data_IF_318215382566
#
_entry.id   IF_318215382566
#
_cell.length_a   1.000
_cell.length_b   1.000
_cell.length_c   1.000
_cell.angle_alpha   90.00
_cell.angle_beta   90.00
_cell.angle_gamma   90.00
#
_symmetry.space_group_name_H-M   'P 1'
#
loop_
_entity.id
_entity.type
_entity.pdbx_description
1 polymer ?
#
# COMPACT_ATOMS: atom_id res chain seq x y z
N UNK A 1 -75.31 5.52 -21.49
CA UNK A 1 -73.78 4.71 -20.71
C UNK A 1 -72.94 5.72 -21.10
N UNK A 2 -71.96 6.27 -20.31
CA UNK A 2 -71.11 6.77 -20.45
C UNK A 2 -69.88 5.97 -20.07
N UNK A 3 -69.45 5.93 -20.75
CA UNK A 3 -68.04 4.89 -20.12
C UNK A 3 -66.71 6.04 -20.28
N UNK A 4 -66.48 5.97 -18.44
CA UNK A 4 -65.04 6.50 -17.84
C UNK A 4 -63.83 5.68 -18.13
N UNK A 5 -63.25 6.33 -19.28
CA UNK A 5 -61.83 6.35 -19.60
C UNK A 5 -60.87 5.78 -17.97
N UNK A 6 -60.52 5.08 -17.65
CA UNK A 6 -59.08 5.75 -16.82
C UNK A 6 -57.75 5.05 -17.16
N UNK A 7 -57.29 6.52 -17.27
CA UNK A 7 -55.77 6.73 -17.61
C UNK A 7 -55.03 6.30 -16.48
N UNK A 8 -54.56 5.09 -16.56
CA UNK A 8 -53.51 4.40 -15.33
C UNK A 8 -52.13 5.29 -15.99
N UNK A 9 -52.01 6.16 -14.79
CA UNK A 9 -50.82 6.97 -15.15
C UNK A 9 -49.26 5.64 -14.57
N UNK A 10 -48.59 4.91 -15.53
CA UNK A 10 -47.25 4.81 -15.08
C UNK A 10 -46.28 5.53 -14.53
N UNK A 11 -45.85 5.89 -13.55
CA UNK A 11 -45.04 6.33 -12.54
C UNK A 11 -43.73 5.40 -13.16
N UNK A 12 -42.98 6.28 -14.27
CA UNK A 12 -41.47 5.89 -13.96
C UNK A 12 -40.77 5.57 -13.21
N UNK A 13 -40.65 4.92 -12.40
CA UNK A 13 -39.71 5.53 -10.99
C UNK A 13 -38.01 5.22 -11.43
N UNK A 14 -37.61 6.30 -11.71
CA UNK A 14 -36.50 6.36 -12.51
C UNK A 14 -34.79 6.05 -11.17
N UNK A 15 -34.80 4.63 -11.03
CA UNK A 15 -34.26 4.59 -10.65
C UNK A 15 -32.60 5.27 -11.07
N UNK A 16 -31.92 5.93 -9.75
CA UNK A 16 -31.09 7.04 -9.97
C UNK A 16 -30.16 6.00 -10.16
N UNK A 17 -28.95 6.04 -11.35
CA UNK A 17 -27.81 5.06 -10.96
C UNK A 17 -26.97 5.46 -9.92
N UNK A 18 -26.36 4.42 -9.21
CA UNK A 18 -25.63 4.83 -7.78
C UNK A 18 -24.38 5.52 -8.14
N UNK A 19 -24.19 6.29 -7.37
CA UNK A 19 -23.41 7.35 -7.29
C UNK A 19 -21.80 6.78 -6.36
N UNK A 20 -20.99 7.08 -6.59
CA UNK A 20 -19.47 6.53 -5.90
C UNK A 20 -19.49 7.73 -5.06
N UNK A 21 -19.98 8.86 -4.91
CA UNK A 21 -20.24 9.94 -3.84
C UNK A 21 -21.17 9.42 -2.45
N UNK A 22 -22.01 8.24 -3.01
CA UNK A 22 -22.78 7.73 -1.78
C UNK A 22 -22.44 7.26 -0.88
N UNK A 23 -22.40 7.53 0.65
CA UNK A 23 -20.89 6.81 1.32
C UNK A 23 -22.14 5.92 2.22
N UNK A 24 -23.57 5.27 1.60
CA UNK A 24 -23.74 4.27 2.22
C UNK A 24 -23.77 2.89 1.60
N UNK A 25 -22.67 2.43 0.42
CA UNK A 25 -22.13 2.14 -0.53
C UNK A 25 -21.07 1.37 0.19
N UNK A 26 -21.20 0.13 -0.25
CA UNK A 26 -19.51 -0.40 0.32
C UNK A 26 -18.46 0.02 -0.40
N UNK A 27 -17.27 0.19 0.26
CA UNK A 27 -16.32 0.73 -0.22
C UNK A 27 -15.84 -0.10 -2.17
N UNK A 28 -15.25 -1.29 -1.84
CA UNK A 28 -15.61 -1.78 -2.94
C UNK A 28 -16.78 -1.52 -4.36
N UNK A 29 -18.01 -1.15 -4.08
CA UNK A 29 -18.49 -0.74 -4.83
C UNK A 29 -18.72 0.65 -5.57
N UNK A 30 -18.16 1.29 -4.37
CA UNK A 30 -17.83 2.60 -5.06
C UNK A 30 -16.42 3.01 -5.55
N UNK A 31 -15.50 2.01 -5.72
CA UNK A 31 -14.33 2.04 -6.57
C UNK A 31 -14.87 1.60 -7.31
N UNK A 32 -15.78 0.43 -8.05
CA UNK A 32 -15.75 0.29 -8.99
C UNK A 32 -16.59 1.16 -9.65
N UNK A 33 -17.91 1.88 -9.16
CA UNK A 33 -18.40 2.90 -10.11
C UNK A 33 -17.44 4.14 -10.15
N UNK A 34 -16.79 4.77 -9.46
CA UNK A 34 -15.56 5.40 -9.78
C UNK A 34 -14.63 5.21 -10.71
N UNK A 35 -14.30 4.27 -10.85
CA UNK A 35 -13.51 3.44 -11.84
C UNK A 35 -13.46 3.69 -12.99
N UNK A 36 -14.92 3.34 -13.67
CA UNK A 36 -15.43 3.50 -14.51
C UNK A 36 -15.76 4.82 -15.69
N UNK A 37 -15.80 5.77 -14.30
CA UNK A 37 -15.70 7.36 -14.28
C UNK A 37 -14.04 7.97 -15.48
N UNK A 38 -13.16 6.95 -15.11
CA UNK A 38 -11.38 7.38 -14.90
C UNK A 38 -11.32 7.04 -16.35
N UNK A 39 -10.65 7.74 -16.72
CA UNK A 39 -9.64 7.75 -17.91
C UNK A 39 -8.22 6.85 -17.57
N UNK A 40 -7.89 6.12 -18.62
CA UNK A 40 -6.11 5.86 -18.95
C UNK A 40 -4.85 6.64 -18.38
N UNK A 41 -5.47 7.48 -18.70
CA UNK A 41 -4.20 8.80 -17.87
C UNK A 41 -4.55 9.09 -16.20
N UNK A 42 -6.19 9.11 -16.28
CA UNK A 42 -6.08 9.39 -14.58
C UNK A 42 -6.31 8.28 -13.78
N UNK A 43 -6.18 6.86 -14.66
CA UNK A 43 -5.82 6.04 -13.75
C UNK A 43 -4.53 5.79 -13.78
N UNK A 44 -4.01 6.14 -14.29
CA UNK A 44 -2.15 5.61 -14.41
C UNK A 44 -1.83 7.06 -13.60
N UNK A 45 -2.34 8.21 -12.92
CA UNK A 45 -1.70 9.24 -12.00
C UNK A 45 -2.42 8.77 -11.22
N UNK A 46 -3.38 7.87 -10.95
CA UNK A 46 -3.54 7.50 -9.41
C UNK A 46 -2.78 6.55 -8.88
N UNK A 47 -1.75 6.03 -9.90
CA UNK A 47 -0.78 4.54 -9.06
C UNK A 47 0.52 5.05 -8.78
N UNK A 48 0.66 6.41 -8.54
CA UNK A 48 2.10 6.66 -8.52
C UNK A 48 1.56 7.21 -6.57
N UNK A 49 2.83 7.16 -5.90
CA UNK A 49 2.58 7.59 -4.29
C UNK A 49 2.22 9.22 -3.91
N UNK A 50 2.54 9.95 -5.14
CA UNK A 50 1.84 11.40 -5.20
C UNK A 50 0.30 11.04 -6.27
N UNK A 51 -0.33 10.65 -5.88
CA UNK A 51 -1.65 10.60 -6.79
C UNK A 51 -2.01 12.28 -7.33
N UNK A 52 -2.27 12.22 -8.53
CA UNK A 52 -3.04 13.70 -9.26
C UNK A 52 -4.46 13.35 -8.33
N UNK A 53 -4.59 15.34 -8.07
CA UNK A 53 -5.94 15.24 -8.55
C UNK A 53 -7.01 14.77 -9.82
N UNK A 54 -8.34 14.53 -9.65
CA UNK A 54 -9.15 14.32 -10.34
C UNK A 54 -10.19 15.75 -10.58
N UNK A 55 -9.67 16.73 -10.78
CA UNK A 55 -10.24 17.76 -10.05
C UNK A 55 -12.27 17.67 -11.64
N UNK A 56 -12.13 16.81 -11.90
CA UNK A 56 -13.61 17.61 -13.19
C UNK A 56 -14.84 16.23 -12.00
N UNK A 57 -13.91 15.35 -11.14
CA UNK A 57 -15.02 14.19 -10.49
C UNK A 57 -14.86 14.84 -8.55
N UNK A 58 -14.24 15.68 -8.13
CA UNK A 58 -14.02 16.25 -7.20
C UNK A 58 -12.61 15.42 -6.24
N UNK A 59 -11.95 14.37 -6.63
CA UNK A 59 -11.10 13.59 -5.97
C UNK A 59 -9.72 14.79 -5.69
N UNK A 60 -9.78 14.53 -4.50
CA UNK A 60 -8.33 15.29 -3.87
C UNK A 60 -7.08 14.97 -4.45
N UNK A 61 -6.04 15.38 -4.06
CA UNK A 61 -4.70 14.96 -4.51
C UNK A 61 -4.51 13.52 -2.97
N UNK A 62 -3.64 12.55 -2.85
CA UNK A 62 -3.26 12.29 -1.83
C UNK A 62 -1.49 11.43 -2.12
N UNK A 63 -1.79 11.41 -1.13
CA UNK A 63 0.20 11.50 -0.71
C UNK A 63 0.48 9.94 0.38
N UNK A 64 0.95 8.97 -0.82
CA UNK A 64 0.80 7.33 -0.35
C UNK A 64 2.09 7.57 1.11
N UNK A 65 3.29 8.56 0.69
CA UNK A 65 4.00 7.85 1.51
C UNK A 65 3.83 8.57 2.96
N UNK A 66 3.67 7.99 3.88
CA UNK A 66 3.99 8.35 5.92
C UNK A 66 4.90 7.19 6.19
N UNK A 67 5.55 7.98 7.05
CA UNK A 67 6.21 7.17 8.08
C UNK A 67 5.89 7.08 9.44
N UNK A 68 5.93 6.06 9.93
CA UNK A 68 5.43 6.02 11.44
C UNK A 68 6.56 4.77 11.88
N UNK A 69 7.84 4.57 12.34
CA UNK A 69 8.56 3.40 13.29
C UNK A 69 8.45 3.82 14.02
N UNK A 70 9.06 4.82 14.48
CA UNK A 70 8.92 5.15 16.31
C UNK A 70 8.08 6.54 16.36
N UNK A 71 7.32 6.87 15.69
CA UNK A 71 6.56 8.26 15.68
C UNK A 71 5.93 8.51 14.56
N UNK A 72 5.07 9.56 14.39
CA UNK A 72 4.55 10.11 13.36
C UNK A 72 5.73 10.97 12.25
N UNK A 73 6.70 10.78 11.72
CA UNK A 73 7.52 10.91 11.20
C UNK A 73 7.53 12.28 9.91
N UNK A 74 7.96 13.75 10.18
CA UNK A 74 8.41 14.70 9.33
C UNK A 74 7.10 15.65 9.24
N UNK A 75 5.93 15.58 10.09
CA UNK A 75 4.78 15.79 9.84
C UNK A 75 4.64 17.41 11.41
N UNK A 76 5.21 18.20 11.33
CA UNK A 76 5.73 18.81 12.44
C UNK A 76 6.42 17.50 13.50
N UNK A 77 5.73 18.48 14.55
CA UNK A 77 6.15 18.16 15.93
C UNK A 77 4.92 16.65 16.46
N UNK A 78 5.69 15.48 17.17
CA UNK A 78 5.12 14.22 17.00
C UNK A 78 5.50 13.48 18.43
N UNK A 79 4.68 12.52 19.08
CA UNK A 79 5.69 11.70 20.28
C UNK A 79 6.31 10.79 19.73
N UNK A 80 8.02 11.31 20.14
CA UNK A 80 8.87 10.05 19.40
C UNK A 80 9.07 8.71 20.77
N UNK A 81 8.85 7.77 20.07
CA UNK A 81 9.49 6.66 20.93
C UNK A 81 10.89 5.93 20.71
N UNK A 82 11.13 4.91 21.77
CA UNK A 82 12.15 4.33 20.86
C UNK A 82 12.32 4.13 19.56
N UNK A 83 13.66 3.28 19.00
CA UNK A 83 13.85 3.28 17.35
C UNK A 83 13.42 1.18 17.83
N UNK A 84 12.78 1.18 16.51
CA UNK A 84 12.42 0.27 16.83
C UNK A 84 13.00 -1.60 16.92
N UNK A 85 14.29 -1.26 16.87
CA UNK A 85 15.37 -2.58 17.53
C UNK A 85 15.51 -1.74 18.89
N UNK A 86 15.19 -0.95 19.62
CA UNK A 86 14.88 -0.73 21.14
C UNK A 86 13.81 -0.97 21.33
N UNK A 87 12.74 -1.27 20.68
CA UNK A 87 11.43 -1.68 21.47
C UNK A 87 11.34 -2.79 20.94
N UNK A 88 12.47 -3.63 20.44
CA UNK A 88 12.33 -5.30 20.20
C UNK A 88 13.42 -5.86 21.26
N UNK A 89 13.93 -5.25 21.90
CA UNK A 89 14.88 -5.15 23.12
C UNK A 89 13.68 -5.46 24.40
N UNK A 90 12.73 -4.69 24.22
CA UNK A 90 11.69 -4.55 25.39
C UNK A 90 10.96 -5.84 25.75
N UNK A 91 11.24 -7.18 24.48
CA UNK A 91 10.52 -8.40 24.58
C UNK A 91 8.83 -8.36 25.09
N UNK A 92 8.39 -6.94 25.17
CA UNK A 92 6.95 -6.64 25.53
C UNK A 92 6.12 -6.17 24.50
N UNK A 93 5.67 -7.11 23.75
CA UNK A 93 5.01 -6.86 22.30
C UNK A 93 3.33 -5.84 22.41
N UNK A 94 2.57 -6.27 23.93
CA UNK A 94 1.50 -5.53 24.61
C UNK A 94 1.87 -3.83 24.36
N UNK A 95 3.30 -3.76 25.07
CA UNK A 95 3.60 -2.22 25.25
C UNK A 95 3.71 -1.92 23.77
N UNK A 96 4.42 -2.65 22.54
CA UNK A 96 4.38 -2.05 21.34
C UNK A 96 3.02 -1.54 20.85
N UNK A 97 1.93 -2.75 20.97
CA UNK A 97 0.72 -2.04 20.56
C UNK A 97 0.00 -0.89 20.89
N UNK A 98 0.44 -0.89 22.19
CA UNK A 98 -0.07 0.78 22.82
C UNK A 98 0.95 1.93 22.26
N UNK A 99 2.32 1.76 22.16
CA UNK A 99 2.76 2.80 21.29
C UNK A 99 2.13 2.82 20.16
N UNK A 100 2.17 1.77 19.25
CA UNK A 100 1.27 2.20 17.78
C UNK A 100 0.24 2.79 18.06
N UNK A 101 -1.00 2.03 18.95
CA UNK A 101 -2.01 2.82 19.22
C UNK A 101 -2.28 4.38 19.34
N UNK A 102 -1.09 4.86 20.07
CA UNK A 102 -0.76 6.33 20.52
C UNK A 102 -0.04 6.88 19.14
N UNK A 103 0.39 6.06 18.28
CA UNK A 103 1.12 6.74 16.80
C UNK A 103 0.01 6.88 16.32
N UNK A 104 -0.96 6.06 16.10
CA UNK A 104 -2.17 6.23 14.88
C UNK A 104 -3.29 7.28 15.39
N UNK A 105 -3.78 7.54 16.86
CA UNK A 105 -4.21 8.65 17.04
C UNK A 105 -3.78 10.30 16.74
N UNK A 106 -2.25 10.24 17.01
CA UNK A 106 -1.97 11.24 16.28
C UNK A 106 -1.54 11.41 15.03
N UNK A 107 -1.66 10.71 14.14
CA UNK A 107 -1.28 10.24 12.36
C UNK A 107 -2.97 11.10 12.27
N UNK A 108 -3.87 10.33 12.77
CA UNK A 108 -5.86 10.57 12.17
C UNK A 108 -5.56 12.47 12.40
N UNK A 109 -4.95 12.92 13.77
CA UNK A 109 -5.26 13.91 14.38
C UNK A 109 -4.61 14.98 13.33
N UNK A 110 -3.36 14.52 12.98
CA UNK A 110 -2.67 15.79 11.88
C UNK A 110 -2.86 15.37 10.32
N UNK A 111 -3.71 14.59 9.85
CA UNK A 111 -4.14 14.19 8.41
C UNK A 111 -5.37 15.19 8.64
N UNK A 112 -6.20 14.96 9.96
CA UNK A 112 -7.71 15.75 9.85
C UNK A 112 -7.61 17.06 10.10
N UNK A 113 -5.92 17.55 11.23
CA UNK A 113 -5.61 18.83 10.61
C UNK A 113 -5.43 19.28 9.40
N UNK A 114 -4.10 18.82 8.68
CA UNK A 114 -3.87 18.98 7.28
C UNK A 114 -4.99 18.89 6.00
N UNK A 115 -5.94 18.25 6.21
CA UNK A 115 -6.59 18.38 5.01
C UNK A 115 -7.63 19.41 5.31
N UNK A 116 -7.84 19.90 7.06
CA UNK A 116 -8.75 21.58 7.19
C UNK A 116 -7.85 22.47 6.87
N UNK A 117 -6.95 22.18 6.50
CA UNK A 117 -6.14 23.51 5.55
C UNK A 117 -5.92 23.16 4.01
N UNK A 118 -6.70 22.20 3.19
CA UNK A 118 -6.63 21.92 2.09
C UNK A 118 -5.07 21.39 1.94
N UNK A 119 -4.03 21.03 2.82
CA UNK A 119 -2.94 20.29 2.64
C UNK A 119 -2.92 19.13 2.53
N UNK A 120 -2.21 18.23 1.21
CA UNK A 120 -2.25 16.95 1.32
C UNK A 120 -0.78 16.28 0.66
N UNK A 121 0.09 16.80 1.23
CA UNK A 121 1.11 16.69 1.60
C UNK A 121 2.17 15.27 1.76
N UNK A 122 3.10 15.01 1.63
CA UNK A 122 3.94 13.87 1.72
C UNK A 122 3.99 14.12 3.46
N UNK A 123 3.59 13.03 4.11
CA UNK A 123 3.64 12.86 5.64
C UNK A 123 2.73 13.06 6.14
N UNK A 124 1.21 13.55 5.35
CA UNK A 124 0.31 14.05 6.17
C UNK A 124 -0.88 12.84 5.84
N UNK A 125 -0.69 12.23 5.57
CA UNK A 125 -1.83 10.90 4.72
C UNK A 125 -2.35 9.83 6.22
N UNK A 126 -2.62 8.64 5.40
CA UNK A 126 -3.22 7.84 6.60
C UNK A 126 -2.85 6.50 6.44
N UNK A 127 -1.72 6.39 5.27
CA UNK A 127 -0.91 5.18 4.84
C UNK A 127 -0.05 5.06 5.71
N UNK A 128 0.53 4.05 6.48
CA UNK A 128 1.81 4.50 6.94
C UNK A 128 2.42 3.43 6.30
N UNK A 129 3.91 3.39 5.89
CA UNK A 129 5.01 2.87 5.76
C UNK A 129 5.96 1.89 6.66
N UNK A 130 5.07 1.31 7.83
CA UNK A 130 5.52 0.72 8.98
C UNK A 130 4.57 -0.79 8.96
N UNK A 131 4.92 -1.55 9.82
CA UNK A 131 6.65 -2.01 10.00
C UNK A 131 7.72 -2.55 9.39
N UNK A 132 8.89 -2.12 9.53
CA UNK A 132 9.88 -2.70 8.54
C UNK A 132 10.43 -4.00 9.76
N UNK A 133 10.12 -5.49 8.97
CA UNK A 133 10.06 -6.82 9.30
C UNK A 133 11.09 -7.38 8.97
N UNK A 134 11.97 -7.13 8.15
CA UNK A 134 13.09 -7.76 8.03
C UNK A 134 14.08 -8.38 8.76
N UNK A 135 15.19 -9.19 8.60
CA UNK A 135 15.66 -9.63 9.51
C UNK A 135 16.85 -9.02 9.51
N UNK A 136 17.46 -8.41 10.75
CA UNK A 136 18.66 -7.98 10.85
C UNK A 136 19.86 -8.94 11.06
N UNK A 137 20.66 -9.25 10.17
CA UNK A 137 21.48 -10.12 10.01
C UNK A 137 22.56 -9.60 9.74
N UNK A 138 22.54 -8.71 8.96
CA UNK A 138 24.54 -7.94 8.79
C UNK A 138 24.21 -6.98 9.23
N UNK A 139 25.15 -7.05 10.36
CA UNK A 139 25.94 -5.36 11.14
C UNK A 139 26.03 -4.12 10.17
N UNK A 140 26.31 -4.44 8.75
CA UNK A 140 26.98 -3.51 7.86
C UNK A 140 25.07 -3.18 7.07
N UNK A 141 24.50 -3.68 7.46
CA UNK A 141 23.43 -2.91 7.05
C UNK A 141 22.63 -2.38 7.94
N UNK A 142 22.76 -0.55 6.98
CA UNK A 142 22.41 0.36 7.52
C UNK A 142 21.40 0.84 8.09
N UNK A 143 19.98 0.00 7.90
CA UNK A 143 18.74 0.23 8.44
C UNK A 143 18.50 -1.16 9.45
N UNK A 144 18.99 -1.51 9.97
CA UNK A 144 18.96 -2.95 11.18
C UNK A 144 18.71 -1.85 12.30
N UNK A 145 18.83 -0.65 12.42
CA UNK A 145 18.10 0.03 13.60
C UNK A 145 16.27 0.23 13.52
N UNK A 146 16.17 -0.08 12.13
CA UNK A 146 14.50 0.17 11.92
C UNK A 146 13.66 -1.21 12.22
N UNK A 147 14.47 -2.25 12.35
CA UNK A 147 14.17 -3.18 12.79
C UNK A 147 13.77 -4.08 14.00
N UNK A 148 13.19 -5.19 14.22
CA UNK A 148 13.10 -5.92 16.02
C UNK A 148 14.02 -6.95 16.55
N UNK A 149 15.27 -6.67 15.18
CA UNK A 149 16.17 -7.93 15.85
C UNK A 149 16.27 -9.03 14.59
N UNK A 150 17.09 -10.25 14.98
CA UNK A 150 17.60 -10.85 14.01
C UNK A 150 16.76 -12.28 14.22
N UNK A 151 15.83 -12.32 15.16
CA UNK A 151 14.98 -13.54 15.25
C UNK A 151 13.61 -13.35 15.16
N UNK A 152 12.80 -14.19 14.18
CA UNK A 152 12.09 -14.13 13.18
C UNK A 152 11.12 -14.44 14.15
N UNK A 153 10.32 -14.87 14.99
CA UNK A 153 9.58 -15.07 15.82
C UNK A 153 9.12 -14.01 16.82
N UNK A 154 10.27 -13.21 17.81
CA UNK A 154 10.15 -11.63 17.67
C UNK A 154 9.58 -10.61 16.86
N UNK A 155 10.50 -10.86 15.77
CA UNK A 155 9.86 -9.63 14.79
C UNK A 155 8.71 -9.95 14.38
N UNK A 156 8.32 -11.38 14.12
CA UNK A 156 6.64 -11.53 13.77
C UNK A 156 5.64 -10.80 15.46
N UNK A 157 5.98 -11.21 16.54
CA UNK A 157 5.36 -10.87 17.56
C UNK A 157 4.93 -9.32 17.58
N UNK A 158 6.17 -8.54 17.50
CA UNK A 158 6.35 -7.32 17.60
C UNK A 158 5.62 -6.68 16.24
N UNK A 159 5.97 -7.33 14.70
CA UNK A 159 5.78 -6.59 13.99
C UNK A 159 3.88 -6.84 13.74
N UNK A 160 3.17 -7.85 14.36
CA UNK A 160 1.80 -7.90 14.33
C UNK A 160 1.27 -7.02 15.56
N UNK A 161 1.49 -7.08 16.26
CA UNK A 161 1.48 -5.56 17.37
C UNK A 161 0.95 -4.56 17.02
N UNK A 162 2.22 -3.95 15.96
CA UNK A 162 2.42 -2.88 15.65
C UNK A 162 1.44 -2.63 14.27
N UNK A 163 1.01 -3.48 13.56
CA UNK A 163 -0.23 -3.61 12.47
C UNK A 163 -1.27 -3.20 13.42
N UNK A 164 -1.61 -3.88 14.43
CA UNK A 164 -3.22 -4.12 15.13
C UNK A 164 -2.91 -2.50 15.14
N UNK A 165 -2.08 -1.72 16.18
CA UNK A 165 -1.76 -0.87 16.70
C UNK A 165 -2.66 0.64 15.98
N UNK A 166 -1.53 -0.09 14.64
CA UNK A 166 -1.89 1.47 13.53
C UNK A 166 -3.01 1.18 13.18
N UNK A 167 -3.61 0.34 12.67
CA UNK A 167 -4.79 -0.22 12.07
C UNK A 167 -5.77 -0.02 13.01
N UNK A 168 -5.87 0.10 14.42
CA UNK A 168 -6.74 -0.25 15.28
C UNK A 168 -7.92 -1.21 15.40
N UNK A 169 -8.77 -1.28 15.85
CA UNK A 169 -10.53 -1.36 15.36
C UNK A 169 -11.44 -0.50 15.13
N UNK A 170 -11.64 -0.56 13.75
CA UNK A 170 -12.91 0.19 12.88
C UNK A 170 -13.56 0.42 13.72
N UNK A 171 -14.31 1.53 13.73
CA UNK A 171 -15.89 2.10 14.84
C UNK A 171 -16.64 1.35 13.65
N UNK A 172 -16.59 0.48 12.30
CA UNK A 172 -17.34 -0.69 11.60
C UNK A 172 -17.57 0.29 10.23
N UNK A 173 -17.13 1.83 10.20
CA UNK A 173 -17.03 2.19 9.05
C UNK A 173 -15.77 2.52 8.43
N UNK A 174 -14.70 3.27 8.53
CA UNK A 174 -13.68 3.86 8.42
C UNK A 174 -12.51 3.07 8.83
N UNK A 175 -11.25 2.66 8.35
CA UNK A 175 -10.15 2.18 8.67
C UNK A 175 -9.50 3.26 9.68
N UNK A 176 -8.83 3.22 10.63
CA UNK A 176 -8.13 4.25 11.16
C UNK A 176 -6.93 4.49 10.11
N UNK A 177 -6.11 3.52 10.52
CA UNK A 177 -4.94 3.71 9.21
C UNK A 177 -4.89 2.15 8.38
N UNK A 178 -4.13 2.40 6.88
CA UNK A 178 -3.38 0.99 6.86
C UNK A 178 -1.84 1.14 7.20
N UNK A 179 -1.32 0.05 7.71
CA UNK A 179 0.23 -0.31 7.60
C UNK A 179 0.58 -0.93 6.85
N UNK A 180 1.99 -1.10 6.39
CA UNK A 180 2.64 -1.57 5.42
C UNK A 180 3.83 -2.77 5.86
N UNK A 181 3.52 -3.63 5.48
CA UNK A 181 4.79 -4.58 5.50
C UNK A 181 5.77 -4.30 4.92
N UNK A 182 7.16 -4.21 5.13
CA UNK A 182 7.99 -3.77 4.38
C UNK A 182 9.39 -4.64 5.11
N UNK A 183 10.16 -4.72 3.70
CA UNK A 183 10.24 -4.92 2.53
C UNK A 183 10.54 -6.27 1.89
N UNK A 184 9.76 -6.89 1.30
CA UNK A 184 9.17 -8.09 0.55
C UNK A 184 9.90 -8.12 -0.38
N UNK A 185 11.30 -8.89 -0.49
CA UNK A 185 11.74 -10.38 0.72
C UNK A 185 12.93 -9.90 0.71
N UNK A 186 13.22 -10.47 1.81
CA UNK A 186 14.82 -10.71 2.22
C UNK A 186 15.92 -10.23 1.95
N UNK A 187 14.98 -8.82 2.49
CA UNK A 187 16.22 -7.46 2.16
C UNK A 187 16.63 -6.73 3.91
N UNK A 188 18.23 -7.09 3.61
CA UNK A 188 18.79 -7.33 5.20
C UNK A 188 20.10 -7.24 4.47
N UNK A 189 20.86 -7.25 3.04
CA UNK A 189 22.29 -7.10 2.80
C UNK A 189 22.91 -5.59 2.63
N UNK A 190 24.16 -5.88 2.74
CA UNK A 190 24.74 -4.63 2.72
C UNK A 190 23.91 -3.06 1.75
N UNK A 191 24.17 -2.26 2.70
CA UNK A 191 23.25 -1.04 2.24
C UNK A 191 23.85 -0.61 0.90
N UNK A 192 25.18 -0.63 1.00
CA UNK A 192 25.64 -0.07 -1.02
C UNK A 192 25.67 -0.86 -2.37
N UNK A 193 24.75 -1.81 -2.44
CA UNK A 193 24.33 -2.46 -3.44
C UNK A 193 22.88 -3.10 -3.77
N UNK A 194 22.29 -2.45 -2.53
CA UNK A 194 20.52 -2.23 -2.21
C UNK A 194 20.17 -3.03 -3.44
N UNK A 195 20.61 -1.80 -4.44
CA UNK A 195 19.66 -1.91 -5.91
C UNK A 195 20.24 -2.79 -7.31
N UNK A 196 21.20 -3.23 -6.92
CA UNK A 196 22.16 -4.18 -7.92
C UNK A 196 21.98 -5.58 -7.17
N UNK A 197 21.95 -5.93 -5.83
CA UNK A 197 21.76 -7.43 -5.10
C UNK A 197 21.01 -8.25 -5.57
N UNK A 198 21.28 -9.20 -5.75
CA UNK A 198 20.37 -10.82 -6.15
C UNK A 198 20.84 -12.15 -4.90
N UNK A 199 19.30 -12.29 -4.50
CA UNK A 199 19.65 -12.97 -3.81
C UNK A 199 19.68 -14.68 -4.60
N UNK A 200 20.51 -15.12 -4.46
CA UNK A 200 20.91 -16.64 -5.30
C UNK A 200 20.96 -17.50 -4.17
N UNK A 201 20.84 -18.73 -5.12
CA UNK A 201 20.94 -19.81 -4.30
C UNK A 201 20.21 -20.00 -2.57
N UNK A 202 19.41 -19.10 -2.33
CA UNK A 202 18.55 -19.40 -0.48
C UNK A 202 17.56 -20.44 -0.77
N UNK A 203 18.37 -21.85 0.21
CA UNK A 203 17.64 -22.93 0.89
C UNK A 203 15.77 -22.00 1.27
N UNK A 204 15.35 -23.14 0.38
CA UNK A 204 13.63 -23.05 0.85
C UNK A 204 13.72 -22.92 2.32
N UNK A 205 14.08 -23.67 3.09
CA UNK A 205 14.54 -23.79 4.34
C UNK A 205 14.40 -22.70 5.17
N UNK A 206 15.37 -21.44 5.02
CA UNK A 206 15.91 -20.29 5.20
C UNK A 206 14.60 -19.62 4.90
N UNK A 207 14.32 -19.40 3.56
CA UNK A 207 13.30 -18.70 2.69
C UNK A 207 11.95 -18.65 3.70
N UNK A 208 11.36 -19.47 3.93
CA UNK A 208 10.18 -20.18 5.00
C UNK A 208 10.07 -20.14 6.79
N UNK A 209 11.53 -20.12 7.16
CA UNK A 209 11.77 -20.49 8.38
C UNK A 209 12.12 -19.16 8.95
N UNK A 210 13.04 -18.28 7.78
CA UNK A 210 13.74 -17.26 8.28
C UNK A 210 12.97 -15.77 7.69
N UNK A 211 12.78 -15.75 6.84
CA UNK A 211 12.61 -14.74 5.70
C UNK A 211 11.25 -14.13 5.97
N UNK A 212 10.24 -15.28 5.12
CA UNK A 212 8.80 -15.05 5.07
C UNK A 212 7.74 -15.11 6.09
N UNK A 213 8.14 -15.56 7.52
CA UNK A 213 7.19 -15.75 8.89
C UNK A 213 6.31 -14.65 9.58
N UNK A 214 7.03 -13.35 9.58
CA UNK A 214 7.03 -12.21 9.72
C UNK A 214 6.07 -11.47 9.03
N UNK A 215 6.36 -11.48 7.23
CA UNK A 215 4.75 -11.20 6.32
C UNK A 215 3.77 -11.76 6.47
N UNK A 216 4.41 -13.18 6.62
CA UNK A 216 2.71 -14.21 6.72
C UNK A 216 1.99 -14.17 7.77
N UNK A 217 2.38 -13.72 8.87
CA UNK A 217 1.81 -13.54 10.19
C UNK A 217 1.16 -11.39 10.45
N UNK A 218 2.01 -10.73 9.55
CA UNK A 218 1.50 -9.72 9.52
C UNK A 218 0.16 -9.72 8.85
N UNK A 219 0.39 -10.64 7.35
CA UNK A 219 -1.13 -10.76 6.27
C UNK A 219 -2.51 -11.72 7.44
N UNK A 220 -1.45 -12.64 7.54
CA UNK A 220 -2.64 -13.89 8.36
C UNK A 220 -3.39 -13.30 9.86
N UNK A 221 -2.63 -12.57 10.35
CA UNK A 221 -2.69 -12.44 12.01
C UNK A 221 -3.23 -10.95 12.29
N UNK A 222 -2.73 -10.18 11.37
CA UNK A 222 -2.86 -8.68 11.59
C UNK A 222 -3.84 -8.41 10.66
N UNK A 223 -4.02 -8.46 9.48
CA UNK A 223 -4.49 -8.22 8.19
C UNK A 223 -4.09 -6.93 7.73
N UNK A 224 -2.79 -6.82 7.62
CA UNK A 224 -1.72 -6.00 6.87
C UNK A 224 -2.41 -5.37 5.51
N UNK A 225 -2.85 -4.22 5.41
CA UNK A 225 -3.53 -3.34 4.14
C UNK A 225 -2.27 -3.50 3.31
N UNK A 226 -1.10 -3.00 3.48
CA UNK A 226 -0.26 -3.01 2.57
C UNK A 226 0.87 -3.95 2.26
N UNK A 227 1.42 -4.10 1.54
CA UNK A 227 2.94 -4.67 1.15
C UNK A 227 4.01 -4.12 0.55
N UNK A 228 4.93 -3.57 0.60
CA UNK A 228 5.77 -3.17 0.05
C UNK A 228 7.28 -4.20 -0.10
N UNK A 229 7.71 -4.25 -1.60
CA UNK A 229 8.10 -4.96 -2.07
C UNK A 229 9.67 -4.51 -2.32
N UNK A 230 11.20 -5.33 -2.32
CA UNK A 230 11.92 -4.84 -1.66
C UNK A 230 12.92 -3.97 -3.21
N UNK A 231 13.90 -3.56 -3.03
CA UNK A 231 14.82 -3.19 -3.79
C UNK A 231 15.56 -4.14 -5.01
N UNK A 232 15.88 -4.97 -3.92
CA UNK A 232 16.73 -6.44 -4.27
C UNK A 232 16.07 -7.21 -5.14
N UNK A 233 16.57 -8.33 -5.95
CA UNK A 233 16.29 -9.18 -6.94
C UNK A 233 16.26 -10.56 -5.96
N UNK A 234 15.37 -11.59 -6.45
CA UNK A 234 15.33 -12.84 -5.86
C UNK A 234 15.47 -13.71 -6.92
N UNK A 235 15.98 -14.38 -6.70
CA UNK A 235 16.70 -15.46 -7.82
C UNK A 235 15.77 -14.85 -9.61
N UNK A 236 17.22 -14.18 -9.30
CA UNK A 236 17.06 -13.20 -11.04
C UNK A 236 16.24 -11.93 -11.39
N UNK A 237 14.74 -12.27 -10.65
CA UNK A 237 14.03 -11.43 -11.00
C UNK A 237 13.81 -10.17 -9.63
N UNK A 238 13.55 -9.21 -9.89
CA UNK A 238 13.14 -7.64 -9.35
C UNK A 238 12.17 -8.15 -8.02
N UNK A 239 12.68 -8.07 -6.62
CA UNK A 239 11.19 -8.09 -5.93
C UNK A 239 10.03 -7.84 -6.60
N UNK A 240 10.01 -6.27 -7.25
CA UNK A 240 8.67 -5.83 -7.55
C UNK A 240 8.19 -6.03 -8.88
N UNK A 241 8.96 -7.23 -9.82
CA UNK A 241 8.28 -7.59 -10.43
C UNK A 241 8.14 -9.28 -10.90
N UNK A 242 8.85 -9.68 -9.14
CA UNK A 242 8.80 -11.02 -8.92
C UNK A 242 7.11 -11.82 -8.74
N UNK A 243 7.13 -12.82 -9.77
CA UNK A 243 5.75 -12.82 -9.15
C UNK A 243 5.68 -14.58 -8.80
N UNK A 244 6.52 -14.84 -8.38
CA UNK A 244 6.43 -16.07 -7.33
C UNK A 244 6.65 -15.74 -6.06
N UNK A 245 7.13 -14.37 -5.87
CA UNK A 245 7.40 -13.82 -4.20
C UNK A 245 5.55 -13.10 -4.24
N UNK A 246 5.14 -12.10 -5.32
CA UNK A 246 4.11 -11.39 -5.06
C UNK A 246 3.20 -12.25 -5.26
N UNK A 247 2.91 -13.23 -6.94
CA UNK A 247 1.34 -13.55 -6.71
C UNK A 247 1.23 -15.01 -6.14
N UNK A 248 2.45 -15.79 -6.38
CA UNK A 248 2.17 -17.18 -6.03
C UNK A 248 1.85 -17.51 -4.34
N UNK A 249 3.37 -17.02 -3.48
CA UNK A 249 3.23 -16.80 -2.38
C UNK A 249 2.46 -15.75 -1.40
N UNK A 250 2.64 -14.26 -1.94
CA UNK A 250 1.82 -13.28 -1.27
C UNK A 250 0.18 -13.27 -1.31
N UNK A 251 -0.57 -13.27 -2.53
CA UNK A 251 -1.81 -13.57 -2.78
C UNK A 251 -2.31 -15.05 -3.11
N UNK A 252 -1.18 -15.85 -3.47
CA UNK A 252 -2.42 -17.40 -3.65
C UNK A 252 -2.14 -17.87 -2.88
N UNK A 253 -0.90 -17.98 -1.98
CA UNK A 253 -0.70 -19.00 -0.85
C UNK A 253 -1.51 -17.96 0.81
N UNK A 254 -0.50 -17.04 0.85
CA UNK A 254 -1.32 -16.97 2.13
C UNK A 254 -3.14 -15.93 1.71
N UNK A 255 -3.31 -15.45 1.05
CA UNK A 255 -4.89 -15.04 0.54
C UNK A 255 -4.74 -13.45 0.41
N UNK A 256 -3.31 -12.70 0.03
CA UNK A 256 -3.54 -11.01 0.52
C UNK A 256 -3.94 -10.53 -0.75
N UNK A 257 -5.14 -9.70 -0.25
CA UNK A 257 -6.05 -8.80 -0.80
C UNK A 257 -5.77 -6.98 -1.24
N UNK A 258 -5.02 -6.75 -0.29
CA UNK A 258 -4.56 -5.53 0.01
C UNK A 258 -3.86 -4.51 -1.18
N UNK A 259 -2.97 -3.78 -0.87
CA UNK A 259 -2.06 -3.28 -2.12
C UNK A 259 -0.64 -3.30 -1.81
N UNK A 260 0.23 -4.19 -3.07
CA UNK A 260 1.78 -4.14 -3.02
C UNK A 260 1.94 -2.76 -4.05
N UNK A 261 3.04 -2.33 -3.14
CA UNK A 261 3.56 -0.94 -3.44
C UNK A 261 5.52 -1.43 -3.96
N UNK A 262 5.90 -0.31 -4.45
CA UNK A 262 6.99 -0.76 -4.94
C UNK A 262 7.87 0.49 -3.50
N UNK A 263 9.29 0.10 -3.06
CA UNK A 263 10.16 0.74 -2.59
C UNK A 263 10.39 1.56 -3.44
N UNK A 264 10.95 3.48 -2.84
CA UNK A 264 11.48 4.40 -3.59
C UNK A 264 12.26 4.61 -5.13
N UNK A 265 11.48 4.30 -6.24
CA UNK A 265 12.69 4.12 -7.46
C UNK A 265 12.69 2.57 -7.55
N UNK A 266 12.14 1.25 -6.89
CA UNK A 266 12.60 0.33 -7.02
C UNK A 266 12.52 -0.13 -8.79
N UNK A 267 11.44 0.00 -8.91
CA UNK A 267 11.18 0.20 -10.54
C UNK A 267 12.20 0.53 -11.90
N UNK A 268 12.70 1.55 -11.13
CA UNK A 268 13.59 2.29 -12.17
C UNK A 268 14.71 1.51 -11.97
N UNK A 269 15.58 0.39 -11.04
CA UNK A 269 16.57 -1.07 -11.19
C UNK A 269 16.01 -1.87 -12.15
N UNK A 270 14.89 -1.72 -12.82
CA UNK A 270 14.69 -3.03 -13.50
C UNK A 270 15.38 -2.21 -14.82
N UNK A 271 15.57 -1.07 -15.24
CA UNK A 271 15.97 -0.92 -16.47
C UNK A 271 17.28 0.03 -16.58
N UNK A 272 17.87 0.75 -15.41
CA UNK A 272 19.00 1.80 -15.11
C UNK A 272 20.05 0.87 -15.13
N UNK A 273 21.07 1.03 -15.26
CA UNK A 273 22.22 0.95 -15.75
C UNK A 273 23.02 0.75 -14.41
N UNK A 274 22.55 1.07 -13.12
CA UNK A 274 23.29 1.30 -11.73
C UNK A 274 22.55 0.19 -10.82
N UNK A 275 20.89 -0.81 -11.86
CA UNK A 275 20.32 -1.50 -11.10
C UNK A 275 20.66 -3.29 -11.36
N UNK A 276 19.55 -3.29 -11.73
CA UNK A 276 19.34 -4.76 -12.23
C UNK A 276 19.75 -5.08 -13.48
N UNK A 277 19.07 -4.39 -14.99
CA UNK A 277 19.15 -4.72 -16.41
C UNK A 277 18.15 -5.58 -16.71
N UNK A 278 17.03 -6.18 -15.83
CA UNK A 278 16.61 -7.36 -16.44
C UNK A 278 15.57 -6.69 -17.56
N UNK A 279 15.12 -5.30 -17.73
CA UNK A 279 14.45 -5.12 -18.50
C UNK A 279 15.06 -3.43 -19.51
N UNK A 280 14.39 -3.32 -21.10
CA UNK A 280 14.79 -2.87 -21.62
C UNK A 280 14.94 -1.20 -21.34
N UNK A 281 13.81 -0.82 -20.86
CA UNK A 281 13.42 0.52 -21.00
C UNK A 281 11.63 0.59 -19.89
N UNK A 282 11.43 2.36 -19.40
CA UNK A 282 10.43 2.23 -18.59
C UNK A 282 9.31 1.41 -19.07
N UNK A 283 8.88 1.52 -19.93
CA UNK A 283 7.72 0.72 -20.48
C UNK A 283 7.48 -0.28 -20.06
N UNK A 284 8.91 -1.35 -20.60
CA UNK A 284 8.72 -2.86 -20.13
C UNK A 284 8.85 -3.16 -18.84
N UNK A 285 9.22 -2.33 -18.15
CA UNK A 285 9.60 -2.15 -16.25
C UNK A 285 8.40 -2.13 -15.58
N UNK A 286 7.59 -0.81 -16.29
CA UNK A 286 6.01 -0.66 -15.83
C UNK A 286 5.44 -1.74 -15.83
N UNK A 287 4.92 -2.37 -17.04
CA UNK A 287 4.60 -3.37 -17.72
C UNK A 287 4.61 -4.67 -16.17
N UNK A 288 6.15 -4.93 -16.42
CA UNK A 288 6.64 -6.73 -15.79
C UNK A 288 5.75 -6.11 -14.08
N UNK A 289 5.84 -4.90 -13.16
CA UNK A 289 5.60 -4.82 -12.37
C UNK A 289 4.23 -4.95 -11.97
N UNK A 290 3.29 -4.35 -12.82
CA UNK A 290 1.90 -4.33 -12.42
C UNK A 290 1.27 -5.58 -13.05
N UNK A 291 1.90 -6.48 -14.18
CA UNK A 291 1.63 -7.86 -14.45
C UNK A 291 2.05 -8.84 -13.19
N UNK A 292 2.82 -8.66 -12.59
CA UNK A 292 3.27 -9.26 -11.21
C UNK A 292 2.69 -9.16 -9.86
N UNK A 293 2.12 -7.91 -10.05
CA UNK A 293 0.92 -7.85 -9.01
C UNK A 293 1.80 -6.13 -8.55
N UNK A 294 2.58 -5.14 -8.24
CA UNK A 294 2.57 -4.20 -7.82
C UNK A 294 1.52 -2.97 -8.31
N UNK A 295 0.83 -3.06 -7.74
CA UNK A 295 -0.13 -1.75 -7.79
C UNK A 295 -0.09 -0.39 -7.31
N UNK A 296 1.00 0.03 -6.89
CA UNK A 296 1.39 1.28 -6.12
C UNK A 296 2.75 1.51 -6.57
N UNK A 297 3.45 2.81 -7.23
CA UNK A 297 4.77 2.96 -7.33
C UNK A 297 4.93 4.18 -6.31
N UNK A 298 5.94 4.36 -6.03
CA UNK A 298 6.39 5.11 -5.31
C UNK A 298 7.85 5.60 -6.06
N UNK A 299 7.52 6.49 -6.68
CA UNK A 299 8.17 7.20 -8.52
C UNK A 299 7.52 7.49 -9.60
N UNK A 300 8.03 7.29 -10.46
CA UNK A 300 7.63 8.06 -11.51
C UNK A 300 7.14 7.31 -13.05
N UNK A 301 7.86 5.91 -12.75
CA UNK A 301 8.09 4.76 -14.18
C UNK A 301 6.84 4.71 -14.79
N UNK A 302 5.58 4.46 -13.26
CA UNK A 302 4.30 3.81 -14.28
C UNK A 302 4.14 5.22 -15.06
N UNK A 303 4.27 6.77 -14.91
CA UNK A 303 3.68 7.88 -16.35
C UNK A 303 3.89 6.74 -17.57
N UNK A 304 4.99 5.82 -17.62
CA UNK A 304 5.34 4.97 -19.04
C UNK A 304 4.38 3.97 -19.37
N UNK A 305 2.93 3.38 -18.40
CA UNK A 305 2.06 2.59 -18.65
C UNK A 305 1.10 3.46 -19.97
N UNK A 306 1.28 4.43 -19.78
CA UNK A 306 0.83 5.24 -20.98
C UNK A 306 0.93 4.68 -22.62
N UNK A 307 2.48 4.54 -22.43
CA UNK A 307 3.22 4.37 -24.00
C UNK A 307 3.17 2.83 -23.96
N UNK A 308 3.31 1.60 -22.75
CA UNK A 308 3.14 0.49 -22.55
C UNK A 308 1.95 0.10 -23.00
N UNK A 309 0.54 0.45 -22.69
CA UNK A 309 -0.81 -0.01 -23.19
C UNK A 309 -1.01 0.52 -24.58
N UNK A 310 -0.18 1.15 -25.32
CA UNK A 310 -0.92 1.91 -26.65
C UNK A 310 0.44 1.26 -27.29
N UNK A 311 1.12 0.56 -26.59
CA UNK A 311 2.17 -0.53 -27.54
C UNK A 311 1.59 -2.29 -27.52
N UNK A 312 0.75 -2.28 -26.58
CA UNK A 312 0.02 -3.49 -25.95
C UNK A 312 0.65 -4.54 -24.85
N UNK A 313 1.53 -3.67 -24.44
CA UNK A 313 2.52 -4.56 -23.54
C UNK A 313 1.50 -4.88 -22.45
N UNK A 314 0.74 -3.80 -21.89
CA UNK A 314 -0.37 -4.05 -21.29
C UNK A 314 -1.96 -3.97 -21.01
N UNK A 315 -2.77 -4.58 -20.66
CA UNK A 315 -3.97 -4.39 -21.22
C UNK A 315 -4.54 -3.67 -20.08
N UNK A 316 -5.78 -2.47 -20.39
CA UNK A 316 -6.28 -1.80 -18.76
C UNK A 316 -6.81 -2.59 -18.18
N UNK A 317 -7.18 -4.08 -18.26
CA UNK A 317 -8.11 -4.13 -17.14
C UNK A 317 -6.79 -4.39 -15.96
N UNK A 318 -5.10 -4.59 -16.13
CA UNK A 318 -4.50 -4.87 -15.38
C UNK A 318 -4.36 -3.52 -14.46
N UNK A 319 -4.72 -2.41 -15.36
CA UNK A 319 -3.97 -1.25 -14.41
C UNK A 319 -5.68 -1.04 -13.60
N UNK A 320 -6.59 -1.47 -14.27
CA UNK A 320 -8.14 -1.29 -13.67
C UNK A 320 -8.10 -2.02 -11.98
N UNK A 321 -7.26 -3.21 -12.19
CA UNK A 321 -7.08 -4.06 -11.44
C UNK A 321 -6.13 -3.95 -10.04
N UNK A 322 -5.18 -2.67 -10.26
CA UNK A 322 -4.51 -1.82 -9.10
C UNK A 322 -5.27 -1.05 -9.23
N UNK A 323 -5.39 -0.22 -9.48
CA UNK A 323 -6.41 1.03 -9.21
C UNK A 323 -7.77 1.24 -8.70
N UNK A 324 -8.51 0.16 -8.93
CA UNK A 324 -9.53 -0.24 -7.91
C UNK A 324 -9.23 -0.80 -6.30
N UNK A 325 -8.46 -1.12 -6.37
CA UNK A 325 -7.87 -1.58 -5.02
C UNK A 325 -7.27 -0.20 -3.88
N UNK A 326 -6.39 0.53 -4.69
CA UNK A 326 -6.05 2.12 -4.74
C UNK A 326 -7.39 2.86 -3.92
N UNK A 327 -8.62 2.48 -4.84
CA UNK A 327 -9.90 3.56 -4.61
C UNK A 327 -10.18 3.14 -3.24
N UNK A 328 -10.62 2.03 -3.36
CA UNK A 328 -11.01 1.17 -2.00
C UNK A 328 -10.63 1.58 -0.75
N UNK A 329 -9.66 1.28 -0.88
CA UNK A 329 -8.34 1.77 0.10
C UNK A 329 -9.03 2.85 0.69
N UNK A 330 -8.63 4.36 -0.42
CA UNK A 330 -9.50 6.21 -0.39
C UNK A 330 -10.53 5.85 0.16
N UNK A 331 -11.38 4.54 -0.26
CA UNK A 331 -12.78 4.76 0.69
C UNK A 331 -12.51 4.38 1.99
N UNK A 332 -12.53 3.15 2.16
CA UNK A 332 -12.15 2.71 3.42
C UNK A 332 -11.41 3.62 4.75
N UNK A 333 -10.52 4.15 3.95
CA UNK A 333 -9.62 5.46 4.97
C UNK A 333 -11.01 6.54 5.09
N UNK A 334 -11.82 6.94 4.45
CA UNK A 334 -12.57 8.00 4.43
C UNK A 334 -12.24 9.18 4.10
N UNK A 335 -11.14 9.16 3.15
CA UNK A 335 -10.47 10.00 2.65
C UNK A 335 -10.94 10.75 1.47
N UNK A 336 -12.07 9.85 1.02
CA UNK A 336 -12.82 10.07 0.12
C UNK A 336 -14.55 11.23 0.19
N UNK A 337 -14.43 11.27 1.98
CA UNK A 337 -15.52 11.45 2.57
C UNK A 337 -16.01 13.23 3.05
N UNK A 338 -16.89 13.32 2.92
CA UNK A 338 -17.05 14.38 3.81
C UNK A 338 -16.30 14.41 5.10
N UNK A 339 -15.13 15.30 5.38
CA UNK A 339 -14.46 15.07 6.50
C UNK A 339 -15.00 15.34 8.13
N UNK A 340 -16.60 15.87 7.88
CA UNK A 340 -17.24 16.00 9.75
C UNK A 340 -17.75 14.45 9.49
N UNK A 341 -18.18 13.78 9.18
CA UNK A 341 -18.61 12.41 8.56
C UNK A 341 -17.61 11.24 9.37
N UNK A 342 -16.31 11.40 9.27
CA UNK A 342 -15.20 10.45 9.39
C UNK A 342 -14.57 10.73 10.52
N UNK A 343 -14.66 10.02 11.67
CA UNK A 343 -14.29 9.81 13.34
C UNK A 343 -12.41 9.66 13.16
#
# INVERSE_FOLDING_TARGET
MRYGILLLGLAFLGCARPDFRDSSLPSEQRAELLLQELTLEEKISLMMDVSKPVERLGIKPYNWWNEALHGVARAGLATVFPQPIGMGASFNDSLVYEVFTAVSDEARAKNAYYASKGSYERYQGLTMWTPNVNIYRDPRWGRGIETYGEDPYLTTRMGVNVVKGLQGVSDGKYDKLHACAKHFAVHSGPEWNRHSFDVEDLPLRDLYETYLPAFKALVQDADVKEVMCAYNRFEGEPCCGNKRLLTQILREEWGFDGIILSDCWAINDFFEEKGHRTHKDAPSAASAAVLSGTDLECGSTYESLIEAAKKGMIDETAIDRSVKKLLKARFDLGEMDDPSKVS
#
